data_IF_687052339686
#
_entry.id   IF_687052339686
#
_cell.length_a   1.000
_cell.length_b   1.000
_cell.length_c   1.000
_cell.angle_alpha   90.00
_cell.angle_beta   90.00
_cell.angle_gamma   90.00
#
_symmetry.space_group_name_H-M   'P 1'
#
loop_
_entity.id
_entity.type
_entity.pdbx_description
1 polymer ?
#
# COMPACT_ATOMS: atom_id res chain seq x y z
N UNK A 1 53.17 40.64 13.05
CA UNK A 1 53.08 40.40 12.07
C UNK A 1 51.45 39.15 11.94
N UNK A 2 50.12 39.96 12.06
CA UNK A 2 49.23 38.68 11.90
C UNK A 2 49.25 38.21 10.74
N UNK A 3 48.97 36.59 10.74
CA UNK A 3 48.66 36.22 9.77
C UNK A 3 46.91 36.05 9.25
N UNK A 4 46.59 36.08 7.90
CA UNK A 4 45.30 35.84 7.04
C UNK A 4 44.98 34.26 7.52
N UNK A 5 44.36 34.44 8.46
CA UNK A 5 43.35 32.87 8.26
C UNK A 5 41.67 32.60 8.30
N UNK A 6 41.76 31.47 7.68
CA UNK A 6 40.12 31.11 7.64
C UNK A 6 39.19 31.30 8.40
N UNK A 7 39.11 31.58 9.87
CA UNK A 7 38.29 31.31 10.74
C UNK A 7 37.91 32.79 10.58
N UNK A 8 38.10 34.02 10.54
CA UNK A 8 38.18 35.30 11.00
C UNK A 8 37.78 36.00 9.66
N UNK A 9 36.60 35.78 9.43
CA UNK A 9 35.48 36.16 8.55
C UNK A 9 35.59 38.09 8.96
N UNK A 10 35.32 38.34 9.99
CA UNK A 10 35.35 40.02 10.30
C UNK A 10 36.69 40.79 9.69
N UNK A 11 37.64 40.32 9.76
CA UNK A 11 38.83 40.92 9.92
C UNK A 11 39.15 41.45 8.15
N UNK A 12 38.92 43.29 7.49
CA UNK A 12 39.41 43.20 6.75
C UNK A 12 40.58 42.57 5.83
N UNK A 13 40.33 41.82 4.71
CA UNK A 13 41.75 41.20 4.16
C UNK A 13 41.40 39.78 4.40
N UNK A 14 41.35 38.92 5.58
CA UNK A 14 41.12 37.36 5.51
C UNK A 14 39.81 37.41 5.71
N UNK A 15 39.48 35.81 5.13
CA UNK A 15 38.25 35.20 4.61
C UNK A 15 37.17 35.70 3.44
N UNK A 16 37.26 36.99 3.03
CA UNK A 16 36.65 37.68 2.15
C UNK A 16 36.27 36.92 1.08
N UNK A 17 37.55 36.48 0.25
CA UNK A 17 37.75 35.67 -0.61
C UNK A 17 37.76 34.15 -0.79
N UNK A 18 37.07 33.76 0.39
CA UNK A 18 36.89 32.40 0.36
C UNK A 18 35.42 32.04 0.09
N UNK A 19 35.59 30.97 -1.10
CA UNK A 19 33.95 30.59 -0.98
C UNK A 19 33.44 29.65 -0.62
N UNK A 20 32.61 29.19 -0.03
CA UNK A 20 32.03 27.97 0.71
C UNK A 20 32.06 26.92 -0.85
N UNK A 21 32.09 26.04 -0.14
CA UNK A 21 33.00 24.56 -0.64
C UNK A 21 31.02 23.40 -0.71
N UNK A 22 30.42 23.67 -1.05
CA UNK A 22 29.04 22.87 -0.74
C UNK A 22 29.44 21.15 -1.71
N UNK A 23 29.17 20.17 -1.03
CA UNK A 23 29.45 19.47 -2.23
C UNK A 23 28.07 19.24 -2.86
N UNK A 24 28.70 18.74 -3.77
CA UNK A 24 27.25 18.62 -5.06
C UNK A 24 26.52 17.31 -5.19
N UNK A 25 26.07 16.86 -4.00
CA UNK A 25 25.39 15.74 -3.35
C UNK A 25 24.12 16.48 -3.00
N UNK A 26 22.82 16.12 -3.85
CA UNK A 26 21.31 15.89 -2.79
C UNK A 26 21.13 14.98 -2.17
N UNK A 27 20.92 15.15 -0.82
CA UNK A 27 20.33 13.40 -0.47
C UNK A 27 19.20 14.08 0.26
N UNK A 28 17.96 13.11 -0.91
CA UNK A 28 16.70 13.26 -0.28
C UNK A 28 16.49 11.66 0.81
N UNK A 29 15.94 12.44 2.09
CA UNK A 29 15.61 10.90 2.88
C UNK A 29 13.86 11.41 3.16
N UNK A 30 13.43 10.31 2.51
CA UNK A 30 11.78 9.87 2.67
C UNK A 30 11.67 8.37 2.28
N UNK A 31 10.68 7.94 2.80
CA UNK A 31 10.21 6.70 2.39
C UNK A 31 9.44 6.63 0.86
N UNK A 32 10.46 5.86 -0.13
CA UNK A 32 9.65 5.86 -1.12
C UNK A 32 8.68 5.12 -1.73
N UNK A 33 9.12 3.73 -0.84
CA UNK A 33 8.05 2.36 -1.35
C UNK A 33 6.90 2.54 -1.21
N UNK A 34 6.27 1.93 -2.80
CA UNK A 34 5.06 1.68 -2.98
C UNK A 34 4.88 0.53 -2.82
N UNK A 35 4.23 -0.52 -1.60
CA UNK A 35 4.43 -1.57 -2.02
C UNK A 35 3.07 -2.56 -2.20
N UNK A 36 2.00 -1.86 -2.20
CA UNK A 36 1.09 -2.06 -2.74
C UNK A 36 0.25 -1.73 -3.69
N UNK A 37 0.63 -0.43 -4.33
CA UNK A 37 0.73 -0.40 -6.10
C UNK A 37 1.83 -1.44 -6.75
N UNK A 38 2.39 -1.80 -6.17
CA UNK A 38 3.45 -2.74 -6.72
C UNK A 38 2.63 -4.32 -6.95
N UNK A 39 2.29 -4.57 -5.88
CA UNK A 39 1.45 -5.55 -5.90
C UNK A 39 0.16 -6.02 -6.67
N UNK A 40 -0.44 -4.69 -7.07
CA UNK A 40 -1.95 -4.64 -7.41
C UNK A 40 -1.93 -4.71 -9.03
N UNK A 41 -2.40 -5.47 -9.95
CA UNK A 41 -2.21 -5.30 -11.20
C UNK A 41 -3.00 -4.32 -11.83
N UNK A 42 -2.49 -3.75 -12.84
CA UNK A 42 -2.79 -2.55 -13.66
C UNK A 42 -3.88 -3.19 -14.86
N UNK A 43 -5.23 -2.14 -14.92
CA UNK A 43 -6.25 -2.36 -15.84
C UNK A 43 -6.66 -0.99 -16.21
N UNK A 44 -6.56 -0.99 -17.33
CA UNK A 44 -6.93 0.25 -17.90
C UNK A 44 -8.81 0.77 -17.73
N UNK A 45 -8.95 1.67 -17.42
CA UNK A 45 -10.13 1.80 -16.75
C UNK A 45 -10.68 2.70 -18.40
N UNK A 46 -12.34 2.85 -18.30
CA UNK A 46 -12.68 3.89 -19.59
C UNK A 46 -13.67 4.92 -18.80
N UNK A 47 -13.81 5.12 -17.72
CA UNK A 47 -15.23 5.68 -17.27
C UNK A 47 -14.28 6.18 -16.00
N UNK A 48 -15.04 6.75 -15.18
CA UNK A 48 -14.50 7.26 -13.79
C UNK A 48 -15.61 6.90 -12.54
N UNK A 49 -16.53 6.10 -13.18
CA UNK A 49 -16.80 5.28 -12.30
C UNK A 49 -16.67 3.29 -12.91
N UNK A 50 -15.73 2.68 -11.93
CA UNK A 50 -14.93 1.19 -12.66
C UNK A 50 -15.79 0.44 -11.85
N UNK A 51 -16.72 -0.01 -13.03
CA UNK A 51 -17.56 -1.66 -12.22
C UNK A 51 -17.09 -2.96 -12.38
N UNK A 52 -17.07 -4.04 -11.98
CA UNK A 52 -16.44 -4.89 -12.00
C UNK A 52 -17.57 -6.17 -11.30
N UNK A 53 -17.93 -7.25 -11.91
CA UNK A 53 -18.77 -8.24 -11.67
C UNK A 53 -18.22 -9.14 -10.99
N UNK A 54 -19.13 -10.01 -9.87
CA UNK A 54 -18.74 -11.17 -8.47
C UNK A 54 -20.37 -11.95 -9.01
N UNK A 55 -19.42 -13.43 -8.84
CA UNK A 55 -20.38 -14.32 -8.74
C UNK A 55 -20.12 -15.44 -7.72
N UNK A 56 -20.47 -15.99 -7.13
CA UNK A 56 -20.48 -17.46 -6.30
C UNK A 56 -21.04 -18.47 -6.46
N UNK A 57 -20.19 -19.68 -6.17
CA UNK A 57 -20.74 -21.01 -6.67
C UNK A 57 -21.52 -21.60 -5.42
N UNK A 58 -22.61 -22.33 -5.71
CA UNK A 58 -23.58 -22.83 -5.06
C UNK A 58 -22.42 -23.93 -3.89
N UNK A 59 -23.24 -24.01 -2.80
CA UNK A 59 -22.53 -25.04 -1.37
C UNK A 59 -22.80 -26.43 -2.05
N UNK A 60 -21.03 -27.16 -2.20
CA UNK A 60 -21.50 -28.19 -2.83
C UNK A 60 -22.68 -29.13 -2.01
N UNK A 61 -22.80 -29.89 -3.17
CA UNK A 61 -23.89 -30.99 -2.19
C UNK A 61 -23.67 -32.21 -2.69
N UNK A 62 -23.36 -33.34 -1.43
CA UNK A 62 -23.41 -34.89 -1.48
C UNK A 62 -24.94 -35.56 -1.69
N UNK A 63 -25.75 -34.78 -2.03
CA UNK A 63 -27.04 -35.27 -2.27
C UNK A 63 -27.36 -36.09 -3.35
N UNK A 64 -27.13 -37.71 -3.64
CA UNK A 64 -27.59 -38.03 -5.05
C UNK A 64 -28.90 -37.77 -5.71
N UNK A 65 -29.14 -38.21 -6.83
CA UNK A 65 -30.46 -38.13 -7.54
C UNK A 65 -30.38 -39.69 -7.37
N UNK A 66 -31.49 -39.75 -7.37
CA UNK A 66 -32.36 -40.89 -7.69
C UNK A 66 -32.68 -41.83 -9.22
N UNK A 67 -32.25 -42.93 -10.04
CA UNK A 67 -32.47 -43.38 -11.35
C UNK A 67 -33.68 -43.15 -11.71
N UNK A 68 -33.87 -42.27 -12.82
CA UNK A 68 -35.31 -42.26 -13.55
C UNK A 68 -36.05 -40.96 -12.84
N UNK A 69 -35.55 -40.18 -11.99
CA UNK A 69 -35.86 -39.19 -11.48
C UNK A 69 -35.86 -38.31 -12.07
N UNK A 70 -37.37 -37.48 -12.41
CA UNK A 70 -37.00 -36.03 -13.24
C UNK A 70 -36.82 -34.82 -12.91
N UNK A 71 -36.26 -33.63 -13.32
CA UNK A 71 -36.05 -32.34 -12.49
C UNK A 71 -37.35 -31.86 -12.72
N UNK A 72 -38.07 -31.78 -11.41
CA UNK A 72 -39.03 -31.11 -11.17
C UNK A 72 -38.71 -29.53 -10.65
N UNK A 73 -37.90 -29.08 -10.81
CA UNK A 73 -37.64 -27.37 -10.39
C UNK A 73 -36.10 -26.87 -11.18
N UNK A 74 -36.05 -25.98 -11.64
CA UNK A 74 -35.00 -24.94 -12.34
C UNK A 74 -34.87 -24.30 -11.48
N UNK A 75 -33.41 -23.82 -11.22
CA UNK A 75 -32.68 -23.09 -10.31
C UNK A 75 -32.13 -22.00 -11.21
N UNK A 76 -31.94 -20.82 -11.28
CA UNK A 76 -31.68 -19.47 -12.07
C UNK A 76 -30.18 -19.60 -11.24
N UNK A 77 -28.98 -20.01 -12.09
CA UNK A 77 -27.78 -20.08 -11.54
C UNK A 77 -27.40 -18.52 -11.74
N UNK A 78 -27.43 -17.28 -11.98
CA UNK A 78 -27.22 -16.20 -11.93
C UNK A 78 -27.90 -15.21 -10.89
N UNK A 79 -28.66 -16.06 -9.82
CA UNK A 79 -29.04 -14.95 -8.83
C UNK A 79 -28.13 -14.32 -7.91
N UNK A 80 -27.10 -14.89 -7.93
CA UNK A 80 -25.57 -14.48 -6.73
C UNK A 80 -24.79 -13.88 -7.46
N UNK A 81 -24.81 -13.47 -8.77
CA UNK A 81 -24.05 -12.12 -9.10
C UNK A 81 -24.49 -10.81 -8.37
N UNK A 82 -23.31 -10.29 -8.30
CA UNK A 82 -23.28 -8.81 -7.60
C UNK A 82 -22.54 -7.98 -8.36
N UNK A 83 -22.57 -6.76 -8.66
CA UNK A 83 -21.43 -5.84 -9.21
C UNK A 83 -20.77 -4.69 -8.22
N UNK A 84 -19.90 -4.83 -7.83
CA UNK A 84 -19.19 -3.53 -7.24
C UNK A 84 -18.53 -2.72 -8.16
N UNK A 85 -17.92 -1.85 -7.48
CA UNK A 85 -17.25 -0.63 -8.28
C UNK A 85 -16.76 0.41 -7.24
N UNK A 86 -15.55 0.98 -7.75
CA UNK A 86 -15.19 2.43 -7.23
C UNK A 86 -14.49 3.46 -7.98
N UNK A 87 -14.68 4.31 -7.52
CA UNK A 87 -14.65 5.72 -8.29
C UNK A 87 -12.70 6.00 -8.68
N UNK A 88 -12.48 6.44 -9.68
CA UNK A 88 -11.43 6.98 -10.30
C UNK A 88 -11.04 8.32 -9.68
N UNK A 89 -9.72 8.44 -9.06
CA UNK A 89 -9.62 9.49 -8.04
C UNK A 89 -8.45 9.98 -8.82
N UNK A 90 -8.08 11.63 -9.20
CA UNK A 90 -7.63 12.54 -10.25
C UNK A 90 -5.93 13.16 -9.18
N UNK A 91 -4.98 12.72 -9.32
CA UNK A 91 -3.70 12.90 -8.46
C UNK A 91 -3.22 14.20 -9.15
N UNK A 92 -2.82 15.19 -8.87
CA UNK A 92 -1.47 15.87 -9.24
C UNK A 92 -0.78 16.55 -8.81
N UNK A 93 0.66 16.70 -8.98
CA UNK A 93 1.70 17.44 -8.02
C UNK A 93 2.05 18.77 -9.04
N UNK A 94 2.34 19.78 -9.09
CA UNK A 94 2.49 21.12 -9.36
C UNK A 94 3.94 21.00 -9.31
N UNK A 95 4.65 21.84 -9.97
CA UNK A 95 6.67 21.87 -10.16
C UNK A 95 6.58 23.76 -10.97
N UNK A 96 6.85 24.19 -10.12
CA UNK A 96 7.48 25.58 -11.24
C UNK A 96 8.73 25.59 -10.68
N UNK A 97 10.04 26.36 -11.88
CA UNK A 97 11.27 26.87 -11.51
C UNK A 97 11.14 28.34 -11.92
N UNK A 98 11.54 29.02 -11.12
CA UNK A 98 11.83 30.89 -11.53
C UNK A 98 13.46 30.99 -13.19
N UNK A 99 12.92 31.64 -13.66
CA UNK A 99 13.94 31.57 -14.79
C UNK A 99 15.73 32.40 -13.96
N UNK A 100 15.48 32.91 -13.12
CA UNK A 100 16.77 33.35 -12.02
C UNK A 100 17.33 32.30 -11.71
N UNK A 101 16.45 31.41 -10.76
CA UNK A 101 16.87 30.42 -10.38
C UNK A 101 17.49 28.95 -11.37
N UNK A 102 16.80 29.25 -12.62
CA UNK A 102 17.74 28.82 -13.52
C UNK A 102 18.85 28.88 -14.27
N UNK A 103 19.13 30.15 -13.97
CA UNK A 103 20.37 30.73 -14.76
C UNK A 103 21.54 30.68 -13.72
N UNK A 104 21.20 30.72 -12.80
CA UNK A 104 22.11 30.71 -11.26
C UNK A 104 23.02 29.07 -10.85
N UNK A 105 23.99 29.36 -11.34
CA UNK A 105 24.86 27.79 -10.99
C UNK A 105 24.26 27.00 -9.59
N UNK A 106 23.68 26.12 -9.45
CA UNK A 106 23.11 25.23 -8.48
C UNK A 106 24.04 23.93 -7.76
N UNK A 107 24.24 23.37 -6.54
CA UNK A 107 24.27 22.05 -6.43
C UNK A 107 23.47 20.88 -7.24
N UNK A 108 23.48 19.91 -7.86
CA UNK A 108 22.81 18.88 -8.07
C UNK A 108 22.30 18.93 -9.34
N UNK A 109 21.15 18.11 -9.48
CA UNK A 109 20.99 18.03 -11.05
C UNK A 109 20.31 19.10 -11.96
N UNK A 110 20.13 18.99 -12.80
CA UNK A 110 19.23 19.56 -13.91
C UNK A 110 17.38 20.44 -12.81
N UNK A 111 17.61 21.51 -12.84
CA UNK A 111 16.72 21.84 -11.58
C UNK A 111 15.05 21.66 -11.68
N UNK A 112 14.55 21.58 -12.97
CA UNK A 112 13.32 21.74 -13.57
C UNK A 112 13.07 20.19 -13.95
N UNK A 113 14.09 19.09 -14.34
CA UNK A 113 14.15 17.38 -14.11
C UNK A 113 14.32 17.23 -13.28
N UNK A 114 15.11 17.25 -12.02
CA UNK A 114 14.82 16.94 -10.78
C UNK A 114 13.33 17.47 -10.09
N UNK A 115 12.89 18.94 -10.71
CA UNK A 115 11.46 19.36 -9.92
C UNK A 115 10.12 17.87 -9.97
N UNK A 116 10.64 17.43 -11.60
CA UNK A 116 9.18 17.22 -12.29
C UNK A 116 9.70 15.59 -11.63
N UNK A 117 11.12 15.23 -11.45
CA UNK A 117 11.54 13.42 -11.15
C UNK A 117 10.60 13.31 -9.58
N UNK A 118 11.02 14.72 -8.73
CA UNK A 118 10.58 14.50 -7.21
C UNK A 118 9.15 14.55 -7.59
N UNK A 119 7.90 15.52 -8.30
CA UNK A 119 6.22 15.14 -8.53
C UNK A 119 6.18 13.44 -8.49
N UNK A 120 6.59 13.10 -9.73
CA UNK A 120 6.29 12.01 -9.93
C UNK A 120 6.98 11.19 -8.92
N UNK A 121 7.45 11.18 -7.80
CA UNK A 121 7.35 10.00 -6.80
C UNK A 121 6.54 10.54 -5.67
N UNK A 122 6.47 11.90 -5.73
CA UNK A 122 5.09 12.33 -4.96
C UNK A 122 4.19 11.73 -5.00
N UNK A 123 3.56 11.89 -6.60
CA UNK A 123 2.22 11.14 -7.25
C UNK A 123 2.38 9.88 -6.24
N UNK A 124 3.42 8.67 -6.98
CA UNK A 124 3.56 7.65 -6.70
C UNK A 124 2.73 7.17 -4.72
N UNK A 125 3.43 8.01 -4.29
CA UNK A 125 3.17 7.96 -2.63
C UNK A 125 1.76 8.72 -2.52
N UNK A 126 1.36 9.71 -2.79
CA UNK A 126 -0.29 9.91 -2.99
C UNK A 126 -0.92 8.67 -3.27
N UNK A 127 -0.95 8.48 -4.22
CA UNK A 127 -1.86 6.96 -4.69
C UNK A 127 -1.62 6.04 -3.73
N UNK A 128 -0.71 5.23 -3.22
CA UNK A 128 -0.30 4.27 -1.89
C UNK A 128 -1.06 4.79 -0.94
N UNK A 129 -0.95 5.77 -0.95
CA UNK A 129 -1.84 6.68 0.70
C UNK A 129 -3.40 6.47 0.01
N UNK A 130 -3.67 6.68 -0.78
CA UNK A 130 -5.05 6.82 -1.21
C UNK A 130 -4.90 4.82 -1.09
N UNK A 131 -5.00 4.14 -1.81
CA UNK A 131 -5.04 2.84 -1.73
C UNK A 131 -4.77 2.18 -0.03
N UNK A 132 -4.03 2.02 0.48
CA UNK A 132 -4.10 1.80 2.22
C UNK A 132 -4.97 2.92 2.67
N UNK A 133 -5.47 3.21 2.43
CA UNK A 133 -6.32 4.09 3.49
C UNK A 133 -7.98 3.65 3.51
N UNK A 134 -8.34 4.56 5.13
CA UNK A 134 -10.06 3.72 5.46
C UNK A 134 -10.57 4.82 4.68
N UNK A 135 -10.85 5.40 3.99
CA UNK A 135 -11.76 6.52 3.20
C UNK A 135 -12.86 5.59 2.25
N UNK A 136 -13.83 6.19 2.46
CA UNK A 136 -14.58 5.44 1.38
C UNK A 136 -15.17 6.15 -0.02
N UNK A 137 -15.53 5.82 -0.70
CA UNK A 137 -15.73 6.38 -2.14
C UNK A 137 -16.54 7.48 -2.11
N UNK A 138 -16.26 8.83 -2.98
CA UNK A 138 -16.85 9.60 -3.03
C UNK A 138 -16.90 10.18 -5.00
N UNK A 139 -18.46 10.74 -4.77
CA UNK A 139 -18.32 11.69 -6.48
C UNK A 139 -18.41 12.95 -6.24
N UNK A 140 -18.12 13.31 -7.22
CA UNK A 140 -17.85 14.85 -7.03
C UNK A 140 -19.04 15.36 -7.39
N UNK A 141 -19.24 16.54 -6.44
CA UNK A 141 -20.74 17.52 -6.78
C UNK A 141 -20.53 18.71 -7.36
N UNK A 142 -19.37 18.88 -8.09
CA UNK A 142 -19.11 20.42 -8.73
C UNK A 142 -18.64 21.80 -7.80
N UNK A 143 -19.17 21.59 -6.53
CA UNK A 143 -19.04 22.34 -5.61
C UNK A 143 -17.56 21.68 -4.58
N UNK A 144 -17.76 21.32 -3.65
CA UNK A 144 -16.59 21.01 -2.74
C UNK A 144 -16.31 19.36 -2.43
N UNK A 145 -16.73 18.04 -2.97
CA UNK A 145 -17.01 16.85 -3.02
C UNK A 145 -15.81 16.81 -4.10
N UNK A 146 -15.00 16.13 -4.06
CA UNK A 146 -14.29 15.10 -5.16
C UNK A 146 -14.61 13.83 -5.41
N UNK A 147 -14.09 13.37 -7.00
CA UNK A 147 -13.76 11.85 -6.95
C UNK A 147 -12.55 11.42 -5.80
N UNK A 148 -13.12 10.05 -5.05
CA UNK A 148 -12.42 9.64 -3.80
C UNK A 148 -12.51 7.96 -4.06
N UNK A 149 -11.53 7.51 -4.05
CA UNK A 149 -11.16 6.00 -4.32
C UNK A 149 -11.50 5.66 -3.05
N UNK A 150 -12.23 4.73 -2.65
CA UNK A 150 -12.09 3.46 -1.60
C UNK A 150 -11.02 2.86 -1.24
N UNK A 151 -10.70 3.04 -0.26
CA UNK A 151 -9.42 2.34 0.03
C UNK A 151 -9.19 1.19 0.39
N UNK A 152 -8.32 0.24 0.65
CA UNK A 152 -8.26 -0.60 0.74
C UNK A 152 -8.69 -1.58 2.29
N UNK A 153 -8.34 -0.13 3.16
CA UNK A 153 -8.89 -0.84 4.61
C UNK A 153 -10.27 -0.53 4.54
N UNK A 154 -11.00 -0.44 4.24
CA UNK A 154 -12.70 -0.54 4.13
C UNK A 154 -12.99 -1.14 3.24
N UNK A 155 -12.65 -2.00 1.81
CA UNK A 155 -12.92 -2.83 1.30
C UNK A 155 -12.42 -3.91 1.92
N UNK A 156 -11.58 -4.05 2.98
CA UNK A 156 -11.02 -5.35 3.81
C UNK A 156 -11.86 -4.82 5.46
N UNK A 157 -13.24 -4.93 5.19
CA UNK A 157 -14.03 -4.46 6.45
C UNK A 157 -15.03 -5.83 6.44
N UNK A 158 -15.63 -6.23 7.55
CA UNK A 158 -16.92 -6.26 7.71
C UNK A 158 -18.41 -5.54 7.06
N UNK A 159 -17.70 -4.48 7.45
CA UNK A 159 -19.25 -3.06 6.90
C UNK A 159 -18.45 -2.06 5.74
N UNK A 160 -18.06 -2.79 4.87
CA UNK A 160 -16.99 -1.82 3.74
C UNK A 160 -18.66 -0.54 3.16
N UNK A 161 -19.76 -0.82 3.11
CA UNK A 161 -20.96 0.03 2.78
C UNK A 161 -21.98 -0.72 2.10
N UNK A 162 -23.50 0.06 2.20
CA UNK A 162 -24.05 -0.74 1.61
C UNK A 162 -24.05 -1.34 0.46
N UNK A 163 -23.44 -0.63 -0.84
CA UNK A 163 -23.25 -1.05 -2.00
C UNK A 163 -22.49 -2.05 -2.05
N UNK A 164 -22.13 -3.16 -1.21
CA UNK A 164 -21.39 -4.45 -1.26
C UNK A 164 -22.24 -5.30 -0.27
N UNK A 165 -22.91 -6.08 -1.45
CA UNK A 165 -23.44 -7.47 -0.65
C UNK A 165 -23.09 -8.22 0.76
N UNK A 166 -23.58 -8.63 1.74
CA UNK A 166 -23.00 -9.45 2.51
C UNK A 166 -22.08 -10.74 1.81
N UNK A 167 -22.34 -11.18 0.81
CA UNK A 167 -22.09 -12.47 0.38
C UNK A 167 -20.86 -12.44 -0.25
N UNK A 168 -20.23 -11.08 -0.29
CA UNK A 168 -18.58 -10.85 -0.40
C UNK A 168 -18.21 -9.71 0.11
N UNK A 169 -18.37 -9.64 1.69
CA UNK A 169 -17.28 -8.91 2.47
C UNK A 169 -16.50 -9.89 3.06
N UNK A 170 -15.73 -8.92 3.80
CA UNK A 170 -14.16 -9.30 4.10
C UNK A 170 -14.85 -10.49 5.71
N UNK A 171 -15.03 -11.88 5.42
CA UNK A 171 -15.37 -12.01 6.82
C UNK A 171 -14.88 -11.28 8.71
N UNK A 172 -15.36 -11.31 9.38
CA UNK A 172 -15.04 -11.43 10.39
C UNK A 172 -13.32 -12.08 10.96
N UNK A 173 -13.87 -12.97 10.44
CA UNK A 173 -12.40 -14.31 11.27
C UNK A 173 -11.54 -14.06 10.02
N UNK A 174 -11.45 -13.34 8.92
CA UNK A 174 -10.08 -12.81 8.02
C UNK A 174 -10.08 -11.36 8.77
N UNK A 175 -10.43 -10.51 9.83
CA UNK A 175 -9.94 -8.96 10.40
C UNK A 175 -9.85 -9.04 11.97
N UNK A 176 -8.06 -8.81 11.90
CA UNK A 176 -7.82 -8.56 13.34
C UNK A 176 -7.48 -7.09 14.14
N UNK A 177 -8.67 -6.66 14.83
CA UNK A 177 -8.71 -5.63 15.33
C UNK A 177 -7.67 -5.60 16.70
N UNK A 178 -7.68 -3.99 17.63
CA UNK A 178 -7.25 -3.86 18.33
C UNK A 178 -7.64 -4.39 19.71
N UNK A 179 -8.99 -4.17 19.67
CA UNK A 179 -10.14 -5.36 20.84
C UNK A 179 -9.69 -6.66 21.14
N UNK A 180 -9.19 -7.31 20.22
CA UNK A 180 -9.46 -9.07 19.94
C UNK A 180 -8.04 -8.97 21.34
N UNK A 181 -7.00 -8.09 22.06
CA UNK A 181 -5.85 -8.34 22.19
C UNK A 181 -4.29 -8.18 21.85
N UNK A 182 -3.87 -9.29 22.22
CA UNK A 182 -2.48 -9.44 21.64
C UNK A 182 -2.52 -10.47 20.58
N UNK A 183 -2.03 -9.82 19.10
CA UNK A 183 -2.15 -10.85 17.86
C UNK A 183 -0.94 -11.93 18.27
N UNK A 184 -1.27 -13.19 18.48
CA UNK A 184 -0.60 -14.41 18.84
C UNK A 184 -0.34 -15.41 17.23
N UNK A 185 1.04 -16.26 16.94
CA UNK A 185 0.87 -16.71 15.98
C UNK A 185 -0.24 -17.68 15.57
N UNK A 186 -1.49 -18.11 16.32
CA UNK A 186 -1.85 -18.99 16.59
C UNK A 186 -3.52 -18.22 15.88
N UNK A 187 -3.30 -17.55 16.48
CA UNK A 187 -4.51 -16.23 15.81
C UNK A 187 -4.12 -15.55 14.26
N UNK A 188 -3.11 -15.34 14.29
CA UNK A 188 -2.49 -14.73 12.60
C UNK A 188 -2.73 -16.40 11.91
N UNK A 189 -2.71 -17.54 12.25
CA UNK A 189 -2.84 -18.87 11.22
C UNK A 189 -4.17 -19.07 11.10
N UNK A 190 -5.37 -18.57 12.19
CA UNK A 190 -6.61 -18.55 12.00
C UNK A 190 -7.00 -17.04 10.84
N UNK A 191 -6.78 -16.47 10.64
CA UNK A 191 -7.09 -15.71 9.54
C UNK A 191 -6.32 -16.16 8.56
N UNK A 192 -5.46 -16.53 8.06
CA UNK A 192 -4.47 -17.05 7.14
C UNK A 192 -5.97 -18.34 6.63
N UNK A 193 -6.06 -19.38 7.93
CA UNK A 193 -7.19 -20.28 7.81
C UNK A 193 -8.92 -19.85 7.11
N UNK A 194 -8.99 -18.62 7.51
CA UNK A 194 -10.30 -18.07 6.89
C UNK A 194 -10.12 -17.71 5.52
N UNK A 195 -9.28 -16.73 5.08
CA UNK A 195 -9.16 -16.38 3.67
C UNK A 195 -8.90 -17.73 3.05
N UNK A 196 -8.19 -19.28 3.30
CA UNK A 196 -8.42 -20.39 2.43
C UNK A 196 -9.46 -20.56 2.77
N UNK A 197 -10.07 -21.23 3.28
CA UNK A 197 -11.35 -21.32 3.41
C UNK A 197 -12.73 -20.85 1.93
N UNK A 198 -12.22 -19.29 2.03
CA UNK A 198 -13.01 -18.57 1.04
C UNK A 198 -12.55 -18.29 -0.48
N UNK A 199 -11.10 -18.91 -0.57
CA UNK A 199 -10.38 -18.93 -2.04
C UNK A 199 -10.02 -19.88 -2.19
N UNK A 200 -9.84 -21.36 -1.37
CA UNK A 200 -9.45 -22.40 -1.39
C UNK A 200 -7.58 -22.42 -1.58
N UNK A 201 -6.83 -21.20 -2.29
CA UNK A 201 -5.82 -21.08 -2.28
C UNK A 201 -4.93 -19.99 -1.35
N UNK A 202 -4.12 -19.87 -0.85
CA UNK A 202 -2.94 -19.11 -0.17
C UNK A 202 -1.84 -18.93 -0.73
N UNK A 203 -1.51 -19.60 -1.92
CA UNK A 203 0.15 -19.75 -2.46
C UNK A 203 1.30 -18.13 -2.35
N UNK A 204 0.21 -17.18 -3.30
CA UNK A 204 0.40 -15.96 -3.29
C UNK A 204 0.18 -14.94 -2.48
N UNK A 205 0.02 -15.22 -1.42
CA UNK A 205 -0.40 -14.33 0.19
C UNK A 205 0.74 -13.30 0.11
N UNK A 206 0.51 -12.54 0.62
CA UNK A 206 1.60 -11.01 0.46
C UNK A 206 1.12 -10.39 2.04
N UNK A 207 1.53 -10.03 3.26
CA UNK A 207 1.32 -9.21 4.24
C UNK A 207 2.18 -8.02 3.93
N UNK A 208 1.29 -6.98 3.62
CA UNK A 208 2.34 -5.20 3.95
C UNK A 208 1.60 -5.02 5.38
N UNK A 209 3.06 -4.95 5.89
CA UNK A 209 2.89 -4.83 7.46
C UNK A 209 3.39 -3.40 8.08
N UNK A 210 2.82 -2.29 8.84
CA UNK A 210 3.35 -1.43 9.58
C UNK A 210 4.52 -1.61 10.62
N UNK A 211 4.84 -0.97 11.40
CA UNK A 211 6.18 -0.98 11.90
C UNK A 211 6.17 -1.88 13.02
N UNK A 212 5.01 -1.89 13.69
CA UNK A 212 4.34 -2.52 14.59
C UNK A 212 4.05 -4.15 14.98
N UNK A 213 3.40 -4.20 13.73
CA UNK A 213 2.81 -5.62 13.16
C UNK A 213 4.06 -6.60 12.51
N UNK A 214 5.04 -5.35 11.84
CA UNK A 214 6.37 -6.51 11.69
C UNK A 214 7.00 -6.94 12.70
N UNK A 215 7.07 -6.18 13.79
CA UNK A 215 7.86 -6.53 14.66
C UNK A 215 7.32 -8.02 15.39
N UNK A 216 5.94 -7.69 15.60
CA UNK A 216 4.45 -8.69 16.10
C UNK A 216 4.79 -10.31 15.41
N UNK A 217 5.07 -9.72 14.05
CA UNK A 217 5.48 -10.92 13.23
C UNK A 217 6.73 -11.50 13.62
N UNK A 218 7.53 -11.11 13.55
CA UNK A 218 8.77 -11.75 14.11
C UNK A 218 9.28 -11.99 14.77
N UNK A 219 8.22 -11.49 16.07
CA UNK A 219 8.39 -12.13 17.23
C UNK A 219 7.73 -13.63 17.39
N UNK A 220 6.93 -13.91 16.42
CA UNK A 220 6.73 -15.60 16.54
C UNK A 220 7.93 -16.47 16.56
N UNK A 221 8.85 -15.73 16.24
CA UNK A 221 10.22 -16.70 15.84
C UNK A 221 11.09 -17.27 17.04
N UNK A 222 10.14 -16.04 18.01
CA UNK A 222 10.85 -16.35 19.33
C UNK A 222 10.33 -17.42 20.17
N UNK A 223 10.67 -18.22 20.82
CA UNK A 223 9.95 -19.33 21.59
C UNK A 223 10.49 -18.78 22.88
N UNK A 224 9.74 -18.15 23.44
CA UNK A 224 10.25 -17.80 25.17
C UNK A 224 9.79 -19.26 25.92
N UNK A 225 10.52 -19.79 27.08
CA UNK A 225 10.12 -20.98 27.78
C UNK A 225 10.27 -20.35 28.82
N UNK A 226 8.93 -19.84 29.45
CA UNK A 226 8.18 -19.88 30.61
C UNK A 226 9.57 -20.11 31.79
N UNK A 227 9.25 -21.63 31.39
CA UNK A 227 9.69 -22.64 32.95
C UNK A 227 11.43 -22.37 33.36
N UNK A 228 12.22 -21.55 32.21
CA UNK A 228 13.68 -21.76 32.29
C UNK A 228 13.76 -20.28 32.21
N UNK A 229 13.27 -18.80 31.57
CA UNK A 229 13.42 -17.61 31.85
C UNK A 229 15.12 -17.74 30.53
N UNK A 230 14.77 -18.83 29.62
CA UNK A 230 16.00 -18.98 28.14
C UNK A 230 14.61 -18.35 27.13
N UNK A 231 15.29 -17.19 26.61
CA UNK A 231 14.50 -17.10 25.10
C UNK A 231 15.23 -17.86 23.91
N UNK A 232 15.05 -18.70 23.21
CA UNK A 232 15.33 -19.62 22.52
C UNK A 232 14.94 -19.03 20.76
N UNK A 233 16.34 -18.32 20.11
CA UNK A 233 16.51 -18.19 19.00
C UNK A 233 15.95 -19.59 17.82
N UNK A 234 15.18 -19.36 17.00
CA UNK A 234 15.01 -20.97 16.16
C UNK A 234 15.67 -20.69 14.73
N UNK A 235 17.11 -19.34 14.65
CA UNK A 235 17.79 -19.12 13.64
C UNK A 235 19.13 -19.04 14.10
N UNK A 236 19.44 -19.47 15.28
CA UNK A 236 20.61 -19.51 15.73
C UNK A 236 22.08 -20.24 15.09
N UNK A 237 22.26 -19.79 13.71
CA UNK A 237 23.41 -21.02 12.97
C UNK A 237 24.87 -20.45 13.99
N UNK A 238 25.68 -21.89 14.15
CA UNK A 238 26.67 -21.58 15.64
C UNK A 238 27.73 -21.40 14.97
N UNK A 239 27.94 -20.87 13.94
CA UNK A 239 29.09 -20.06 13.46
C UNK A 239 29.26 -18.68 13.21
N UNK A 240 28.10 -17.62 12.85
CA UNK A 240 28.12 -16.71 13.22
C UNK A 240 27.67 -15.68 14.18
N UNK A 241 28.07 -14.75 14.64
CA UNK A 241 27.85 -13.72 15.94
C UNK A 241 26.52 -12.98 15.27
N UNK A 242 25.85 -13.31 14.35
CA UNK A 242 24.68 -12.60 13.47
C UNK A 242 23.38 -12.84 14.35
N UNK A 243 22.51 -12.13 15.27
CA UNK A 243 21.64 -12.14 15.32
C UNK A 243 20.37 -11.80 14.12
N UNK A 244 19.96 -12.79 13.13
CA UNK A 244 18.92 -12.42 12.74
C UNK A 244 17.95 -12.61 13.18
N UNK A 245 17.07 -11.93 13.15
CA UNK A 245 15.67 -11.67 14.13
C UNK A 245 14.34 -11.27 12.94
N UNK A 246 14.71 -10.91 11.40
CA UNK A 246 13.57 -10.84 10.34
C UNK A 246 12.88 -11.98 9.76
N UNK A 247 11.85 -11.81 9.85
CA UNK A 247 10.77 -12.64 8.89
C UNK A 247 10.26 -12.26 7.55
N UNK A 248 10.67 -12.22 6.32
CA UNK A 248 10.66 -11.79 5.03
C UNK A 248 9.51 -12.88 4.72
N UNK A 249 9.95 -13.99 5.07
CA UNK A 249 8.37 -15.17 4.97
C UNK A 249 7.96 -16.23 5.49
N UNK A 250 6.88 -16.00 5.86
CA UNK A 250 6.12 -17.38 6.87
C UNK A 250 5.40 -18.58 6.12
N UNK A 251 6.16 -19.07 6.62
CA UNK A 251 5.22 -20.67 5.59
C UNK A 251 3.86 -21.24 7.26
N UNK A 252 2.98 -20.92 6.67
CA UNK A 252 1.80 -21.17 7.30
C UNK A 252 1.69 -23.01 6.99
N UNK A 253 0.61 -23.39 7.48
CA UNK A 253 -0.16 -24.66 7.59
C UNK A 253 -0.77 -24.90 6.17
N UNK A 254 -1.00 -23.72 5.71
CA UNK A 254 -1.60 -23.35 3.87
C UNK A 254 -1.12 -23.15 3.06
N UNK A 255 0.09 -22.42 3.34
CA UNK A 255 1.00 -21.88 2.41
C UNK A 255 1.86 -20.64 2.64
N UNK A 256 2.84 -20.63 1.77
CA UNK A 256 3.85 -19.27 2.15
C UNK A 256 3.51 -18.23 1.67
N UNK A 257 3.63 -17.34 2.98
CA UNK A 257 3.54 -15.71 2.91
C UNK A 257 4.51 -14.57 2.30
N UNK A 258 4.49 -13.73 1.82
CA UNK A 258 5.69 -12.75 1.63
C UNK A 258 5.30 -11.65 2.88
N UNK A 259 6.02 -11.24 3.74
CA UNK A 259 6.12 -10.22 4.62
C UNK A 259 6.98 -9.29 3.63
N UNK A 260 6.24 -7.99 3.49
CA UNK A 260 6.38 -6.63 2.88
C UNK A 260 6.85 -5.72 4.02
N UNK A 261 7.14 -4.84 3.98
CA UNK A 261 7.18 -3.49 5.10
C UNK A 261 6.25 -2.51 3.60
N UNK A 262 5.19 -2.00 4.77
CA UNK A 262 4.49 -1.28 4.33
C UNK A 262 5.24 -0.05 4.46
N UNK A 263 4.53 1.48 3.63
CA UNK A 263 5.16 2.79 3.47
C UNK A 263 4.78 3.56 5.08
N UNK A 264 5.48 3.61 6.19
CA UNK A 264 5.06 3.93 6.89
C UNK A 264 4.18 5.39 7.08
N UNK A 265 4.18 6.06 5.88
CA UNK A 265 3.91 7.51 5.66
C UNK A 265 2.36 7.63 4.36
N UNK A 266 2.30 5.92 4.48
CA UNK A 266 1.19 5.66 3.94
C UNK A 266 0.24 4.96 4.59
N UNK A 267 0.09 4.18 5.12
CA UNK A 267 -0.43 3.03 6.02
C UNK A 267 -1.15 4.12 6.62
N UNK A 268 -2.48 4.20 7.40
CA UNK A 268 -3.17 4.98 8.58
C UNK A 268 -2.63 4.99 9.42
N UNK A 269 -1.90 3.79 9.78
CA UNK A 269 -1.44 3.51 11.24
C UNK A 269 -0.06 2.74 10.99
N UNK A 270 0.96 2.63 12.04
CA UNK A 270 2.11 1.82 12.58
C UNK A 270 1.73 0.21 12.71
N UNK A 271 0.77 0.08 13.69
CA UNK A 271 0.36 -1.04 13.81
C UNK A 271 -0.72 -1.93 12.62
N UNK A 272 -0.99 -0.37 11.16
CA UNK A 272 -1.83 -1.91 10.57
C UNK A 272 -0.85 -2.63 9.76
N UNK A 273 -1.85 -3.09 9.01
CA UNK A 273 -1.60 -4.33 7.78
C UNK A 273 -2.59 -4.62 7.06
N UNK A 274 -1.86 -5.69 5.70
CA UNK A 274 -3.17 -6.09 5.00
C UNK A 274 -2.37 -7.35 4.59
N UNK A 275 -3.32 -8.66 4.72
CA UNK A 275 -3.11 -9.67 3.90
C UNK A 275 -3.50 -9.54 2.72
N UNK A 276 -2.88 -9.31 1.40
CA UNK A 276 -3.27 -9.43 0.10
C UNK A 276 -2.99 -10.56 -0.46
N UNK A 277 -4.11 -10.82 -1.94
CA UNK A 277 -3.75 -11.71 -2.64
C UNK A 277 -3.46 -10.76 -3.91
N UNK A 278 -2.32 -11.08 -4.69
CA UNK A 278 -2.39 -10.11 -5.88
C UNK A 278 -3.03 -10.35 -6.71
N UNK A 279 -3.65 -11.54 -7.36
CA UNK A 279 -4.47 -12.18 -8.09
C UNK A 279 -5.95 -11.35 -7.71
N UNK A 280 -6.56 -10.85 -7.02
CA UNK A 280 -7.56 -9.73 -6.18
C UNK A 280 -7.69 -8.80 -6.38
N UNK A 281 -6.60 -8.40 -6.32
CA UNK A 281 -6.57 -6.75 -6.79
C UNK A 281 -5.62 -6.30 -7.60
N UNK A 282 -6.04 -5.10 -8.15
CA UNK A 282 -5.69 -4.54 -9.20
C UNK A 282 -6.26 -2.59 -8.91
N UNK A 283 -5.39 -2.20 -9.85
CA UNK A 283 -5.37 -0.77 -9.74
C UNK A 283 -5.93 -0.21 -11.24
N UNK A 284 -6.96 0.44 -11.65
CA UNK A 284 -7.40 0.93 -12.62
C UNK A 284 -7.05 2.08 -13.48
N UNK A 285 -6.56 2.60 -14.38
CA UNK A 285 -5.66 3.15 -14.92
C UNK A 285 -6.54 4.29 -15.80
N UNK A 286 -7.30 5.58 -15.54
CA UNK A 286 -7.84 6.30 -16.84
C UNK A 286 -6.91 6.80 -17.16
N UNK A 287 -6.32 7.82 -16.56
CA UNK A 287 -4.79 8.44 -17.38
C UNK A 287 -3.43 7.84 -16.70
N UNK A 288 -2.72 7.34 -17.38
CA UNK A 288 -1.41 7.01 -16.96
C UNK A 288 -0.53 8.39 -16.48
N UNK A 289 0.21 7.96 -15.46
CA UNK A 289 1.20 8.56 -15.01
C UNK A 289 2.09 9.84 -16.12
N UNK A 290 1.50 11.05 -16.10
CA UNK A 290 2.34 11.93 -16.87
C UNK A 290 2.52 13.37 -17.03
N UNK A 291 3.89 13.78 -17.57
CA UNK A 291 3.96 15.50 -17.06
C UNK A 291 3.64 16.16 -18.02
N UNK A 292 3.08 17.43 -17.80
CA UNK A 292 2.68 18.03 -18.53
C UNK A 292 3.39 19.79 -17.86
N UNK A 293 4.10 19.95 -19.45
CA UNK A 293 4.73 21.62 -18.88
C UNK A 293 4.01 22.85 -19.29
N UNK A 294 3.58 23.73 -18.87
CA UNK A 294 2.58 25.01 -19.31
C UNK A 294 3.66 25.75 -20.02
N UNK A 295 2.78 26.50 -20.79
CA UNK A 295 3.39 27.56 -21.54
C UNK A 295 4.12 28.34 -20.59
N UNK A 296 5.52 29.17 -20.91
CA UNK A 296 6.17 30.21 -19.56
C UNK A 296 4.78 31.88 -20.28
N UNK A 297 4.11 32.16 -19.26
CA UNK A 297 3.46 33.68 -18.88
C UNK A 297 4.53 34.61 -18.41
N UNK A 298 6.08 34.46 -18.17
CA UNK A 298 6.90 35.22 -17.39
C UNK A 298 7.14 34.89 -16.45
N UNK A 299 8.41 34.76 -15.64
CA UNK A 299 8.77 34.14 -14.39
C UNK A 299 9.15 33.17 -14.28
N UNK A 300 8.94 31.89 -14.91
CA UNK A 300 9.46 30.52 -15.07
C UNK A 300 9.24 29.74 -15.43
N UNK A 301 9.87 28.32 -15.75
CA UNK A 301 8.97 27.25 -16.16
C UNK A 301 8.39 26.68 -15.11
N UNK A 302 7.11 26.00 -15.29
CA UNK A 302 6.09 25.35 -14.63
C UNK A 302 5.26 24.07 -15.32
N UNK A 303 4.74 23.45 -14.82
CA UNK A 303 4.04 22.22 -15.04
C UNK A 303 3.90 21.42 -13.91
N UNK A 304 3.01 20.19 -14.36
CA UNK A 304 2.31 19.48 -13.27
C UNK A 304 2.35 18.24 -13.85
N UNK A 305 2.56 17.20 -12.61
CA UNK A 305 2.45 15.67 -13.03
C UNK A 305 1.15 15.27 -12.87
N UNK A 306 0.26 14.73 -13.26
CA UNK A 306 -1.23 13.91 -13.22
C UNK A 306 -1.17 12.92 -13.41
N UNK A 307 -2.33 11.72 -13.07
CA UNK A 307 -2.71 10.78 -12.94
C UNK A 307 -3.96 10.37 -12.53
N UNK A 308 -4.54 9.65 -13.10
CA UNK A 308 -6.05 9.07 -12.54
C UNK A 308 -6.06 7.75 -12.64
N UNK A 309 -6.28 7.13 -10.84
CA UNK A 309 -6.40 6.15 -10.96
C UNK A 309 -7.58 5.77 -9.82
N UNK A 310 -7.97 4.28 -9.33
CA UNK A 310 -8.85 3.79 -8.67
C UNK A 310 -8.41 2.31 -8.15
N UNK A 311 -8.73 1.86 -7.25
CA UNK A 311 -8.34 0.52 -6.55
C UNK A 311 -9.48 -0.13 -6.93
N UNK A 312 -9.07 -1.53 -7.48
CA UNK A 312 -10.03 -3.05 -7.55
C UNK A 312 -9.88 -3.39 -6.84
N UNK A 313 -10.73 -4.22 -6.20
CA UNK A 313 -10.51 -5.12 -5.29
C UNK A 313 -11.79 -6.41 -5.58
N UNK A 314 -11.18 -7.16 -6.79
CA UNK A 314 -12.23 -7.98 -7.28
C UNK A 314 -12.73 -8.85 -6.44
N UNK A 315 -12.42 -9.28 -5.44
CA UNK A 315 -12.99 -9.97 -4.11
C UNK A 315 -12.58 -9.73 -2.67
N UNK A 316 -12.82 -9.12 -2.41
CA UNK A 316 -12.92 -8.85 -0.88
C UNK A 316 -12.76 -9.91 0.47
N UNK A 317 -13.23 -11.14 0.13
CA UNK A 317 -13.23 -12.22 0.76
C UNK A 317 -11.85 -12.79 0.24
N UNK A 318 -10.58 -12.69 -0.67
CA UNK A 318 -9.44 -12.98 -0.96
C UNK A 318 -8.30 -12.34 -0.38
N UNK A 319 -8.54 -11.35 1.00
CA UNK A 319 -8.15 -10.08 1.56
C UNK A 319 -8.61 -10.47 3.07
N UNK A 320 -7.65 -9.70 3.96
CA UNK A 320 -7.66 -9.84 5.19
C UNK A 320 -6.83 -8.26 5.87
N UNK A 321 -7.16 -8.00 6.98
CA UNK A 321 -6.86 -6.60 7.87
C UNK A 321 -6.39 -7.18 9.26
N UNK A 322 -5.52 -6.63 9.37
CA UNK A 322 -4.85 -6.42 11.18
C UNK A 322 -4.69 -5.55 11.32
N UNK A 323 -5.22 -5.26 12.64
CA UNK A 323 -4.55 -3.64 13.43
C UNK A 323 -4.13 -4.37 15.00
N UNK A 324 -2.73 -4.21 15.34
CA UNK A 324 -2.56 -4.83 16.65
C UNK A 324 -2.47 -3.46 17.44
N UNK A 325 -2.55 -3.97 18.52
CA UNK A 325 -2.07 -2.90 20.18
C UNK A 325 -0.95 -2.73 20.01
N UNK A 326 -0.57 -1.35 20.09
CA UNK A 326 0.84 -0.94 20.00
C UNK A 326 1.10 -0.76 21.51
#
# INVERSE_FOLDING_TARGET
MAFSNTYNVTNPGSGVSNREDLTDILTILAPEETPVLSLANKSKATATFNEWTVDTLATPSATGIQEGADVSSFTDKFTGRARLGNYIQLFRRDFMVSQLQQAVESVGPAKIAEAEAKGVREIKRDMEKVLCGDQDRSVEDGSSARYVSRGLGLWTSNTPGADVPSAFRTPAASIWTTGAGTLTENAFNGLISSIYTQTGTVDKLSLVAGTVLRRTVSGFARTENASVGRTYHVNQMATDKEITLSVNTYDSDFGLITVINGNPACLPDSSRGYIINPDYIGVAELMSLGSTRVPDLGGGQRGFVDAAAGLQVFSPLAHGKITVVS
#
